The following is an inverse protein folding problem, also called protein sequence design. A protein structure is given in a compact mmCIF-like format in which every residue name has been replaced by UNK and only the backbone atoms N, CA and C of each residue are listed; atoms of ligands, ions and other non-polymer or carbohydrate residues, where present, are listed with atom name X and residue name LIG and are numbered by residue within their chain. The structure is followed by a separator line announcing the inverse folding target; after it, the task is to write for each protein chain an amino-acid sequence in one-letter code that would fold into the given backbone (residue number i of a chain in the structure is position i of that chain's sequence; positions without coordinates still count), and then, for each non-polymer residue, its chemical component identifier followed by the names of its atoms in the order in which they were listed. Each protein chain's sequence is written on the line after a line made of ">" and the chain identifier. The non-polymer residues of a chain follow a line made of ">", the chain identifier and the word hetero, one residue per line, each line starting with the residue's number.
data_IF_522061080672
#
_entry.id   IF_522061080672
#
_cell.length_a   1.000
_cell.length_b   1.000
_cell.length_c   1.000
_cell.angle_alpha   90.00
_cell.angle_beta   90.00
_cell.angle_gamma   90.00
#
_symmetry.space_group_name_H-M   'P 1'
#
loop_
_entity.id
_entity.type
_entity.pdbx_description
1 polymer ?
#
# COMPACT_ATOMS: atom_id res chain seq x y z
N UNK A 1 15.07 14.23 -0.38
CA UNK A 1 14.65 12.90 -0.40
C UNK A 1 14.02 12.35 -1.92
N UNK A 2 13.92 11.38 -2.63
CA UNK A 2 13.54 11.24 -3.72
C UNK A 2 12.78 10.36 -4.34
N UNK A 3 11.90 9.65 -3.71
CA UNK A 3 10.70 8.94 -3.54
C UNK A 3 9.88 9.51 -3.20
N UNK A 4 8.55 9.74 -4.00
CA UNK A 4 7.24 10.70 -4.01
C UNK A 4 5.95 9.87 -4.27
N UNK A 5 5.39 10.22 -3.45
CA UNK A 5 3.70 9.64 -3.41
C UNK A 5 2.99 10.45 -3.79
N UNK A 6 1.81 10.05 -4.07
CA UNK A 6 0.71 11.54 -4.68
C UNK A 6 -0.06 11.67 -3.46
N UNK A 7 -0.69 12.74 -3.34
CA UNK A 7 -0.80 13.64 -2.33
C UNK A 7 -2.08 13.36 -1.63
N UNK A 8 -2.74 12.27 -2.98
CA UNK A 8 -4.05 11.75 -2.16
C UNK A 8 -4.04 10.13 -2.65
N UNK A 9 -4.75 9.18 -1.94
CA UNK A 9 -5.27 8.26 -2.27
C UNK A 9 -6.59 8.49 -3.09
N UNK A 10 -7.06 6.96 -3.51
CA UNK A 10 -8.11 6.98 -4.03
C UNK A 10 -8.78 5.87 -3.93
N UNK A 11 -10.27 5.53 -3.99
CA UNK A 11 -10.79 4.50 -3.85
C UNK A 11 -12.08 4.27 -4.85
N UNK A 12 -11.67 3.36 -6.06
CA UNK A 12 -12.61 3.32 -7.12
C UNK A 12 -12.76 1.87 -7.61
N UNK A 13 -13.14 1.62 -8.81
CA UNK A 13 -13.73 0.75 -8.64
C UNK A 13 -12.46 0.02 -10.01
N UNK A 14 -11.58 -1.08 -10.48
CA UNK A 14 -10.89 -1.51 -11.18
C UNK A 14 -11.52 -3.11 -11.23
N UNK A 15 -11.72 -3.72 -12.98
CA UNK A 15 -11.60 -4.69 -13.30
C UNK A 15 -12.77 -5.14 -12.67
N UNK A 16 -13.63 -4.52 -11.76
CA UNK A 16 -14.84 -5.02 -11.13
C UNK A 16 -14.99 -5.05 -9.93
N UNK A 17 -13.08 -5.20 -9.10
CA UNK A 17 -13.02 -4.64 -7.49
C UNK A 17 -13.02 -3.38 -7.41
N UNK A 18 -13.52 -3.62 -6.56
CA UNK A 18 -12.91 -2.10 -5.59
C UNK A 18 -11.65 -2.19 -5.60
N UNK A 19 -11.02 -0.90 -5.64
CA UNK A 19 -9.44 -0.85 -4.83
C UNK A 19 -8.99 0.65 -4.51
N UNK A 20 -8.29 0.08 -3.39
CA UNK A 20 -7.58 1.29 -2.72
C UNK A 20 -6.10 1.94 -3.42
N UNK A 21 -5.89 2.93 -4.07
CA UNK A 21 -5.00 2.81 -4.86
C UNK A 21 -4.21 4.63 -4.47
N UNK A 22 -2.75 4.36 -4.49
CA UNK A 22 -1.71 5.20 -4.41
C UNK A 22 -0.73 5.33 -5.58
N UNK A 23 -0.01 6.59 -6.00
CA UNK A 23 0.98 6.83 -6.66
C UNK A 23 2.34 6.45 -6.06
N UNK A 24 3.18 5.98 -6.75
CA UNK A 24 5.22 6.39 -5.95
C UNK A 24 5.70 6.30 -7.19
N UNK A 25 6.46 7.34 -7.30
CA UNK A 25 7.61 7.89 -8.23
C UNK A 25 8.72 8.02 -7.63
N UNK A 26 10.08 7.21 -8.59
CA UNK A 26 11.39 8.09 -8.70
C UNK A 26 11.55 9.18 -9.09
N UNK A 27 11.98 9.95 -8.24
CA UNK A 27 12.51 11.27 -8.78
C UNK A 27 14.37 11.65 -9.10
N UNK A 28 15.02 10.18 -8.73
CA UNK A 28 16.00 9.87 -8.80
C UNK A 28 16.67 9.88 -10.46
N UNK A 29 17.96 10.29 -10.86
CA UNK A 29 18.17 9.92 -12.42
C UNK A 29 18.62 8.57 -12.11
N UNK A 30 19.12 8.13 -10.84
CA UNK A 30 19.66 6.52 -10.80
C UNK A 30 17.91 5.73 -10.14
N UNK A 31 18.42 4.71 -11.20
CA UNK A 31 17.54 3.34 -11.02
C UNK A 31 17.42 2.81 -9.54
N UNK A 32 16.33 2.90 -9.14
CA UNK A 32 16.18 1.75 -7.62
C UNK A 32 15.89 0.92 -8.46
N UNK A 33 16.54 -0.25 -7.68
CA UNK A 33 17.00 -2.19 -8.07
C UNK A 33 16.28 -2.05 -6.96
N UNK A 34 15.71 -3.50 -6.88
CA UNK A 34 14.80 -4.13 -5.78
C UNK A 34 13.86 -3.23 -5.24
N UNK A 35 13.06 -2.82 -5.45
CA UNK A 35 11.71 -1.25 -5.30
C UNK A 35 10.88 -2.93 -4.84
N UNK A 36 10.60 -2.61 -3.21
CA UNK A 36 8.98 -3.15 -2.65
C UNK A 36 8.43 -2.06 -2.00
N UNK A 37 7.07 -2.68 -2.00
CA UNK A 37 6.32 -1.75 -1.50
C UNK A 37 5.71 -2.19 -0.34
N UNK A 38 5.49 -1.37 0.73
CA UNK A 38 4.47 -2.05 1.85
C UNK A 38 3.28 -1.08 2.14
N UNK A 39 2.22 -1.19 2.54
CA UNK A 39 1.62 -0.13 3.01
C UNK A 39 0.77 -1.31 4.87
N UNK A 40 0.60 0.09 5.28
CA UNK A 40 0.26 -0.30 6.60
C UNK A 40 -1.25 0.38 6.80
N UNK A 41 -2.19 -0.08 7.51
CA UNK A 41 -3.36 0.96 8.17
C UNK A 41 -2.86 1.00 10.22
N UNK A 42 -3.01 2.19 10.44
CA UNK A 42 -2.66 2.55 11.42
C UNK A 42 -4.10 2.84 12.38
N UNK A 43 -4.27 1.71 13.40
CA UNK A 43 -5.85 2.17 14.16
C UNK A 43 -4.98 1.97 15.60
N UNK A 44 -6.26 2.57 16.66
CA UNK A 44 -6.10 1.97 17.68
C UNK A 44 -7.58 1.06 17.58
N UNK A 45 -7.45 -0.23 18.77
CA UNK A 45 -8.19 -1.01 18.76
C UNK A 45 -8.05 -1.45 20.56
N UNK A 46 -8.98 -2.38 20.73
CA UNK A 46 -9.47 -2.85 21.96
C UNK A 46 -9.66 -4.47 22.11
N UNK A 47 -8.82 -5.57 22.03
CA UNK A 47 -8.99 -6.73 22.07
C UNK A 47 -10.04 -7.03 22.09
N UNK A 48 -10.20 -8.51 22.27
CA UNK A 48 -11.91 -9.40 22.72
C UNK A 48 -11.91 -9.38 24.36
N UNK A 49 -10.36 -9.47 24.91
CA UNK A 49 -9.77 -9.56 26.49
C UNK A 49 -9.62 -8.34 27.26
N UNK A 50 -10.11 -7.18 26.45
CA UNK A 50 -10.37 -5.74 27.19
C UNK A 50 -8.89 -5.06 27.35
N UNK A 51 -7.84 -5.42 26.38
CA UNK A 51 -7.04 -4.75 26.27
C UNK A 51 -6.49 -3.51 25.24
N UNK A 52 -6.41 -2.16 25.63
CA UNK A 52 -6.18 -1.24 24.77
C UNK A 52 -4.70 -1.04 24.06
N UNK A 53 -4.85 -1.13 22.96
CA UNK A 53 -3.84 -0.49 21.53
C UNK A 53 -4.29 0.41 20.84
N UNK A 54 -3.34 1.13 21.42
CA UNK A 54 -3.13 2.51 21.07
C UNK A 54 -2.96 3.15 19.73
N UNK A 55 -2.15 1.83 18.75
CA UNK A 55 -1.41 1.96 17.48
C UNK A 55 -1.32 0.51 16.82
N UNK A 56 -2.52 -0.03 16.34
CA UNK A 56 -2.37 -1.32 15.73
C UNK A 56 -1.62 -1.06 14.55
N UNK A 57 -0.97 -1.63 13.74
CA UNK A 57 -0.43 -1.64 12.66
C UNK A 57 -0.90 -2.92 11.85
N UNK A 58 -1.41 -2.82 10.88
CA UNK A 58 -2.35 -3.81 9.96
C UNK A 58 -1.26 -3.94 8.65
N UNK A 59 -1.16 -4.55 8.14
CA UNK A 59 -0.54 -4.99 6.93
C UNK A 59 -1.42 -4.94 5.90
N UNK A 60 -1.20 -4.58 4.73
CA UNK A 60 -2.25 -4.21 3.70
C UNK A 60 -1.55 -4.58 2.55
N UNK A 61 -2.60 -5.32 2.08
CA UNK A 61 -1.87 -6.43 1.13
C UNK A 61 -1.61 -5.67 -0.20
N UNK A 62 -0.64 -4.99 -1.32
CA UNK A 62 -0.04 -5.07 -2.06
C UNK A 62 0.52 -5.89 -3.29
N UNK A 63 0.31 -7.18 -3.10
CA UNK A 63 0.69 -8.05 -4.28
C UNK A 63 1.97 -8.69 -3.24
N UNK A 64 2.34 -8.53 -1.98
CA UNK A 64 3.00 -9.37 -1.42
C UNK A 64 3.21 -10.85 -1.82
N UNK A 65 2.20 -11.60 -2.23
CA UNK A 65 1.77 -12.65 -2.48
C UNK A 65 2.40 -13.40 -3.83
N UNK A 66 1.95 -12.77 -5.00
CA UNK A 66 2.22 -12.36 -5.55
C UNK A 66 3.70 -12.13 -6.23
N UNK A 67 4.07 -11.49 -5.58
CA UNK A 67 5.74 -11.07 -5.36
C UNK A 67 5.10 -9.64 -6.53
N UNK A 68 4.46 -9.35 -6.93
CA UNK A 68 4.03 -8.01 -7.47
C UNK A 68 4.53 -6.92 -6.87
N UNK A 69 4.75 -6.70 -5.74
CA UNK A 69 4.80 -5.79 -4.91
C UNK A 69 6.69 -5.04 -4.86
N UNK A 70 7.01 -5.90 -5.88
CA UNK A 70 8.53 -5.69 -6.34
C UNK A 70 8.48 -4.94 -7.89
N UNK A 71 8.29 -3.57 -7.20
CA UNK A 71 8.48 -2.70 -8.69
C UNK A 71 9.57 -2.21 -9.66
N UNK A 72 9.55 -2.14 -10.42
CA UNK A 72 10.30 -1.69 -11.32
C UNK A 72 10.21 -0.02 -11.47
N UNK A 73 10.33 0.64 -10.50
CA UNK A 73 9.99 2.03 -10.41
C UNK A 73 11.08 3.20 -11.69
N UNK A 74 10.90 2.85 -12.75
CA UNK A 74 11.50 4.15 -13.49
C UNK A 74 10.60 5.26 -14.24
N UNK A 75 9.27 5.08 -14.33
CA UNK A 75 8.40 6.10 -13.81
C UNK A 75 6.98 5.87 -12.79
N UNK A 76 6.12 7.07 -12.78
CA UNK A 76 5.54 6.32 -11.94
C UNK A 76 4.50 5.62 -11.64
N UNK A 77 4.40 4.85 -10.97
CA UNK A 77 3.60 3.77 -10.97
C UNK A 77 2.32 3.76 -9.39
N UNK A 78 1.25 3.40 -10.57
CA UNK A 78 0.11 3.20 -9.04
C UNK A 78 -0.33 1.98 -8.48
N UNK A 79 0.06 1.88 -7.50
CA UNK A 79 0.12 0.88 -6.38
C UNK A 79 -1.44 0.57 -6.18
N UNK A 80 -1.87 -0.48 -6.34
CA UNK A 80 -3.30 -0.76 -5.77
C UNK A 80 -3.15 -2.29 -4.72
N UNK A 81 -4.03 -1.35 -4.25
CA UNK A 81 -4.94 -2.79 -2.93
C UNK A 81 -6.25 -3.26 -3.32
N UNK A 82 -6.24 -4.26 -3.45
CA UNK A 82 -7.89 -4.62 -3.76
C UNK A 82 -8.50 -4.77 -2.22
N UNK A 83 -9.76 -4.42 -2.54
CA UNK A 83 -10.43 -4.25 -1.13
C UNK A 83 -11.48 -5.89 -1.05
N UNK A 84 -11.10 -6.63 -0.98
CA UNK A 84 -11.67 -8.11 -0.55
C UNK A 84 -12.07 -8.25 0.87
N UNK A 85 -12.47 -9.95 0.85
CA UNK A 85 -12.84 -9.86 2.39
C UNK A 85 -11.91 -10.34 3.37
N UNK A 86 -10.43 -9.90 2.82
CA UNK A 86 -9.50 -9.96 3.82
C UNK A 86 -8.89 -8.84 4.00
N UNK A 87 -9.37 -7.74 3.84
CA UNK A 87 -8.99 -5.80 3.60
C UNK A 87 -9.73 -5.21 4.93
N UNK A 88 -8.48 -4.98 5.85
CA UNK A 88 -9.01 -4.56 7.16
C UNK A 88 -9.86 -3.28 7.39
#
# INVERSE_FOLDING_TARGET
>A
ETLVFSHNAVIAMRDGKLCLMWRVGNLRKSHLVEAHVRAQLLKSRITSEGEYIPLDQIDINVGFDSGIDRIFLVSPITIVHEIDEDSP
#
